data_IF_303074505056
#
_entry.id   IF_303074505056
#
_cell.length_a   1.000
_cell.length_b   1.000
_cell.length_c   1.000
_cell.angle_alpha   90.00
_cell.angle_beta   90.00
_cell.angle_gamma   90.00
#
_symmetry.space_group_name_H-M   'P 1'
#
loop_
_entity.id
_entity.type
_entity.pdbx_description
1 polymer ?
#
# COMPACT_ATOMS: atom_id res chain seq x y z
N UNK A 1 -25.78 13.71 -3.65
CA UNK A 1 -26.28 11.98 -3.05
C UNK A 1 -26.28 12.54 -1.42
N UNK A 2 -27.19 13.29 -1.24
CA UNK A 2 -27.36 13.89 0.19
C UNK A 2 -28.79 13.79 0.66
N UNK A 3 -29.55 13.06 0.25
CA UNK A 3 -31.14 13.13 0.86
C UNK A 3 -31.27 11.97 2.14
N UNK A 4 -30.30 11.58 2.16
CA UNK A 4 -30.75 10.30 3.63
C UNK A 4 -30.32 11.31 4.93
N UNK A 5 -29.67 12.48 5.22
CA UNK A 5 -28.90 12.64 6.13
C UNK A 5 -29.55 13.87 7.02
N UNK A 6 -30.44 14.39 5.99
CA UNK A 6 -30.87 15.29 6.84
C UNK A 6 -31.88 15.34 7.69
N UNK A 7 -32.47 13.83 7.48
CA UNK A 7 -33.23 13.41 8.82
C UNK A 7 -32.48 13.01 10.21
N UNK A 8 -31.30 13.30 10.07
CA UNK A 8 -30.56 12.53 11.76
C UNK A 8 -29.73 14.13 12.08
N UNK A 9 -30.92 14.78 12.45
CA UNK A 9 -30.02 16.30 13.22
C UNK A 9 -29.39 15.43 14.75
N UNK A 10 -28.09 15.24 14.38
CA UNK A 10 -27.61 15.36 16.10
C UNK A 10 -26.96 16.70 16.96
N UNK A 11 -28.11 16.67 17.83
CA UNK A 11 -27.89 17.68 18.39
C UNK A 11 -26.48 18.05 19.61
N UNK A 12 -25.57 18.94 19.49
CA UNK A 12 -24.49 19.22 19.74
C UNK A 12 -23.73 20.59 19.24
N UNK A 13 -22.43 20.92 19.85
CA UNK A 13 -21.35 21.45 19.17
C UNK A 13 -21.11 20.86 17.85
N UNK A 14 -20.61 21.74 16.86
CA UNK A 14 -19.94 21.30 15.47
C UNK A 14 -19.58 19.98 15.57
N UNK A 15 -18.05 20.38 16.00
CA UNK A 15 -17.64 19.11 16.31
C UNK A 15 -17.75 17.75 16.89
N UNK A 16 -18.94 17.40 17.82
CA UNK A 16 -19.56 16.61 18.11
C UNK A 16 -20.52 15.83 17.34
N UNK A 17 -21.16 17.08 16.00
CA UNK A 17 -21.75 16.10 15.48
C UNK A 17 -21.17 15.56 14.25
N UNK A 18 -20.24 16.60 13.72
CA UNK A 18 -19.02 15.88 12.89
C UNK A 18 -18.68 14.98 13.31
N UNK A 19 -17.94 14.56 14.95
CA UNK A 19 -17.19 13.40 15.08
C UNK A 19 -18.18 11.78 14.97
N UNK A 20 -19.73 12.36 15.52
CA UNK A 20 -21.04 11.12 15.67
C UNK A 20 -21.29 10.68 14.23
N UNK A 21 -21.13 11.51 12.84
CA UNK A 21 -21.48 11.35 11.44
C UNK A 21 -20.50 10.11 11.04
N UNK A 22 -19.24 11.01 11.39
CA UNK A 22 -17.74 10.16 10.69
C UNK A 22 -17.20 8.80 11.27
N UNK A 23 -17.61 8.48 12.44
CA UNK A 23 -18.23 7.29 13.38
C UNK A 23 -19.26 6.55 13.22
N UNK A 24 -20.42 6.53 12.82
CA UNK A 24 -21.60 6.17 11.75
C UNK A 24 -20.91 5.96 10.95
N UNK A 25 -20.72 6.90 9.74
CA UNK A 25 -20.34 6.59 8.58
C UNK A 25 -19.09 5.18 8.17
N UNK A 26 -18.13 5.57 9.17
CA UNK A 26 -16.89 4.26 9.25
C UNK A 26 -17.52 2.80 9.84
N UNK A 27 -18.78 3.15 11.01
CA UNK A 27 -18.96 1.87 11.50
C UNK A 27 -19.71 0.92 10.19
N UNK A 28 -20.59 1.70 9.57
CA UNK A 28 -21.90 1.47 8.43
C UNK A 28 -20.80 0.62 7.65
N UNK A 29 -20.07 1.33 6.81
CA UNK A 29 -18.95 0.92 6.01
C UNK A 29 -18.36 -0.23 6.17
N UNK A 30 -17.40 -0.27 7.42
CA UNK A 30 -16.73 -1.69 8.07
C UNK A 30 -17.79 -2.90 7.67
N UNK A 31 -19.13 -2.56 8.22
CA UNK A 31 -19.81 -3.56 7.99
C UNK A 31 -20.52 -4.03 6.94
N UNK A 32 -20.93 -3.18 6.04
CA UNK A 32 -21.16 -3.94 4.70
C UNK A 32 -19.74 -4.28 3.76
N UNK A 33 -18.48 -3.37 4.31
CA UNK A 33 -17.56 -4.57 3.69
C UNK A 33 -17.19 -5.82 4.20
N UNK A 34 -17.56 -6.14 5.63
CA UNK A 34 -17.17 -7.03 6.25
C UNK A 34 -18.37 -8.38 5.65
N UNK A 35 -19.30 -7.55 5.79
CA UNK A 35 -20.90 -8.61 5.07
C UNK A 35 -20.33 -8.98 3.79
N UNK A 36 -19.68 -8.06 2.77
CA UNK A 36 -19.32 -8.34 1.61
C UNK A 36 -18.56 -9.21 1.43
N UNK A 37 -17.39 -9.36 2.32
CA UNK A 37 -16.11 -10.31 2.40
C UNK A 37 -16.04 -11.76 2.32
N UNK A 38 -17.58 -11.68 3.32
CA UNK A 38 -18.19 -12.63 3.95
C UNK A 38 -19.35 -13.69 3.23
N UNK A 39 -19.82 -12.97 2.17
CA UNK A 39 -21.25 -13.27 0.87
C UNK A 39 -20.30 -13.62 -0.16
N UNK A 40 -19.10 -13.23 -0.40
CA UNK A 40 -18.47 -13.70 -1.86
C UNK A 40 -18.03 -14.41 -1.54
N UNK A 41 -18.06 -15.56 -2.21
CA UNK A 41 -16.71 -16.89 -2.45
C UNK A 41 -15.54 -16.39 -2.48
N UNK A 42 -14.66 -17.56 -2.20
CA UNK A 42 -13.45 -17.14 -2.11
C UNK A 42 -12.78 -17.59 -3.62
N UNK A 43 -12.45 -16.44 -3.63
CA UNK A 43 -10.85 -16.71 -5.08
C UNK A 43 -10.43 -18.27 -5.43
N UNK A 44 -10.34 -18.78 -6.43
CA UNK A 44 -9.74 -20.35 -6.81
C UNK A 44 -8.17 -20.12 -6.56
N UNK A 45 -7.89 -21.40 -5.84
CA UNK A 45 -6.46 -21.57 -5.55
C UNK A 45 -5.95 -21.29 -6.92
N UNK A 46 -6.21 -21.86 -7.94
CA UNK A 46 -5.44 -21.27 -8.92
C UNK A 46 -5.22 -20.00 -9.66
N UNK A 47 -6.20 -19.42 -9.54
CA UNK A 47 -6.12 -17.53 -9.75
C UNK A 47 -5.22 -17.43 -8.33
N UNK A 48 -5.00 -17.61 -7.13
CA UNK A 48 -4.16 -17.01 -5.69
C UNK A 48 -2.79 -17.63 -5.90
N UNK A 49 -2.71 -18.55 -6.58
CA UNK A 49 -1.18 -19.28 -7.42
C UNK A 49 -0.94 -18.32 -8.44
N UNK A 50 -1.34 -18.22 -9.29
CA UNK A 50 -1.16 -16.82 -10.61
C UNK A 50 -0.95 -15.59 -9.74
N UNK A 51 -1.48 -15.32 -9.11
CA UNK A 51 -1.14 -13.70 -8.38
C UNK A 51 0.23 -14.02 -7.83
N UNK A 52 0.39 -14.98 -6.95
CA UNK A 52 1.41 -14.81 -6.04
C UNK A 52 2.61 -15.38 -7.08
N UNK A 53 2.77 -15.74 -8.19
CA UNK A 53 3.83 -15.76 -9.31
C UNK A 53 3.69 -14.57 -9.99
N UNK A 54 2.83 -13.58 -9.57
CA UNK A 54 3.03 -12.26 -10.48
C UNK A 54 3.44 -10.77 -9.75
N UNK A 55 3.00 -11.30 -8.41
CA UNK A 55 3.38 -10.38 -7.33
C UNK A 55 4.51 -10.83 -6.26
N UNK A 56 5.10 -11.50 -6.27
CA UNK A 56 5.53 -12.29 -5.17
C UNK A 56 5.35 -11.43 -3.79
N UNK A 57 4.16 -11.73 -3.08
CA UNK A 57 3.86 -10.85 -1.66
C UNK A 57 5.18 -11.71 -0.72
N UNK A 58 4.78 -10.68 0.42
CA UNK A 58 5.96 -11.69 1.55
C UNK A 58 4.76 -12.47 2.28
N UNK A 59 5.60 -13.40 2.52
CA UNK A 59 4.92 -14.75 3.15
C UNK A 59 4.07 -14.70 4.13
N UNK A 60 4.09 -13.61 4.75
CA UNK A 60 3.27 -13.40 5.99
C UNK A 60 1.79 -13.65 5.47
N UNK A 61 0.91 -14.07 5.84
CA UNK A 61 -0.59 -14.17 5.89
C UNK A 61 -0.58 -15.34 4.35
N UNK A 62 0.31 -15.37 2.95
CA UNK A 62 0.55 -16.38 2.29
C UNK A 62 0.89 -17.75 2.11
N UNK A 63 1.34 -18.14 3.69
CA UNK A 63 2.07 -19.51 3.82
C UNK A 63 1.80 -20.81 3.13
N UNK A 64 -0.11 -20.79 2.69
CA UNK A 64 -0.14 -21.69 2.50
C UNK A 64 0.05 -21.97 0.53
N UNK A 65 -0.17 -20.55 0.01
CA UNK A 65 0.27 -20.56 -1.23
C UNK A 65 1.22 -20.66 -1.89
N UNK A 66 2.37 -20.40 -1.14
CA UNK A 66 3.93 -20.20 -1.01
C UNK A 66 4.57 -21.44 -1.04
N UNK A 67 3.95 -22.34 -0.16
CA UNK A 67 4.35 -23.62 -0.20
C UNK A 67 4.08 -24.35 -2.07
N UNK A 68 2.91 -24.15 -2.32
CA UNK A 68 2.39 -24.36 -3.65
C UNK A 68 3.54 -24.08 -4.54
N UNK A 69 4.27 -23.03 -4.55
CA UNK A 69 5.21 -22.49 -5.26
C UNK A 69 6.43 -22.50 -4.74
N UNK A 70 7.10 -23.90 -4.50
CA UNK A 70 8.38 -23.48 -3.73
C UNK A 70 9.55 -23.33 -4.91
N UNK A 71 9.49 -22.84 -6.22
CA UNK A 71 10.37 -22.25 -6.82
C UNK A 71 10.58 -20.87 -6.98
N UNK A 72 10.27 -20.13 -6.35
CA UNK A 72 10.09 -18.69 -5.61
C UNK A 72 10.31 -18.62 -4.58
N UNK A 73 11.97 -17.94 -4.45
CA UNK A 73 12.13 -17.53 -2.70
C UNK A 73 11.24 -16.51 -1.96
N UNK A 74 10.95 -17.44 -0.85
CA UNK A 74 10.55 -16.39 0.02
C UNK A 74 10.96 -14.89 0.29
N UNK A 75 10.27 -14.05 0.22
CA UNK A 75 10.54 -12.82 0.62
C UNK A 75 10.30 -12.49 2.23
N UNK A 76 10.97 -12.09 2.60
CA UNK A 76 10.94 -11.66 4.18
C UNK A 76 11.09 -10.45 4.38
N UNK A 77 11.32 -10.22 3.61
CA UNK A 77 12.03 -8.25 4.04
C UNK A 77 10.90 -7.17 4.50
N UNK A 78 10.39 -7.78 5.81
CA UNK A 78 9.17 -6.98 6.24
C UNK A 78 9.55 -5.62 6.73
N UNK A 79 11.14 -5.75 7.59
CA UNK A 79 11.65 -4.42 7.86
C UNK A 79 12.34 -3.54 6.98
N UNK A 80 12.59 -3.94 6.19
CA UNK A 80 12.97 -2.77 5.00
C UNK A 80 11.73 -2.49 4.09
N UNK A 81 10.74 -3.05 3.97
CA UNK A 81 9.48 -2.45 2.80
C UNK A 81 8.69 -1.51 4.14
N UNK A 82 8.90 -1.69 5.48
CA UNK A 82 8.19 -1.13 6.41
C UNK A 82 8.68 0.40 6.73
N UNK A 83 10.41 0.33 6.91
CA UNK A 83 11.45 1.59 6.52
C UNK A 83 11.02 2.24 5.53
N UNK A 84 11.07 1.60 4.14
CA UNK A 84 10.52 2.48 2.80
C UNK A 84 9.05 2.83 2.68
N UNK A 85 8.57 2.14 3.20
CA UNK A 85 6.71 2.64 3.31
C UNK A 85 6.65 4.05 4.34
N UNK A 86 7.80 3.84 5.51
CA UNK A 86 7.88 5.16 6.38
C UNK A 86 8.27 6.58 5.81
N UNK A 87 9.53 6.15 4.98
CA UNK A 87 9.98 6.98 4.06
C UNK A 87 9.43 7.69 2.94
N UNK A 88 8.52 6.56 1.99
CA UNK A 88 7.72 7.17 1.34
C UNK A 88 6.69 7.71 1.85
N UNK A 89 5.98 8.10 2.78
CA UNK A 89 5.54 9.03 3.80
C UNK A 89 6.17 10.22 4.31
N UNK A 90 7.46 10.05 4.44
CA UNK A 90 7.94 11.56 5.23
C UNK A 90 8.16 11.96 3.95
N UNK A 91 8.97 11.76 2.47
CA UNK A 91 8.98 12.52 1.39
C UNK A 91 7.51 12.83 0.41
N UNK A 92 6.83 11.79 0.51
CA UNK A 92 4.96 12.51 0.04
C UNK A 92 4.56 14.08 0.79
N UNK A 93 4.73 13.79 2.72
CA UNK A 93 4.11 14.60 2.98
C UNK A 93 4.82 16.32 3.39
N UNK A 94 6.60 15.71 3.28
CA UNK A 94 7.80 16.48 3.37
C UNK A 94 7.54 17.82 1.91
N UNK A 95 7.26 16.89 0.87
CA UNK A 95 7.29 17.86 -0.32
C UNK A 95 5.84 18.26 -0.15
N UNK A 96 4.57 18.08 0.38
CA UNK A 96 3.29 18.08 -0.08
C UNK A 96 3.43 19.98 1.21
N UNK A 97 3.83 19.77 2.03
CA UNK A 97 4.32 20.43 3.20
C UNK A 97 5.34 21.37 3.05
N UNK A 98 6.14 21.13 2.52
CA UNK A 98 7.37 21.84 2.09
C UNK A 98 7.17 22.98 0.92
N UNK A 99 5.96 22.49 -0.62
CA UNK A 99 5.75 23.17 -1.40
C UNK A 99 4.73 23.99 -1.16
N UNK A 100 3.84 23.65 -0.21
CA UNK A 100 3.39 24.33 0.29
C UNK A 100 3.73 25.60 1.07
N UNK A 101 4.54 24.92 2.06
CA UNK A 101 5.28 26.65 2.85
C UNK A 101 5.62 27.66 2.13
N UNK A 102 6.70 27.20 0.80
CA UNK A 102 6.88 27.82 0.32
C UNK A 102 6.03 28.81 -0.56
N UNK A 103 5.13 28.03 -0.69
CA UNK A 103 3.52 29.44 -1.60
C UNK A 103 3.25 30.55 -0.38
N UNK A 104 3.34 29.94 0.66
CA UNK A 104 2.76 30.56 1.43
C UNK A 104 3.84 31.77 2.27
N UNK A 105 5.12 31.72 1.53
CA UNK A 105 6.06 32.86 1.43
C UNK A 105 7.18 32.33 3.21
N UNK A 106 6.64 30.89 3.45
CA UNK A 106 7.11 30.67 4.86
C UNK A 106 8.62 29.73 4.13
N UNK A 107 9.57 30.69 3.57
CA UNK A 107 10.51 29.49 2.70
C UNK A 107 11.75 28.68 3.96
N UNK A 108 11.72 29.36 5.22
CA UNK A 108 12.89 28.63 5.91
C UNK A 108 12.06 27.05 5.99
N UNK A 109 10.79 26.86 6.75
CA UNK A 109 10.08 25.88 7.11
C UNK A 109 9.84 25.35 5.53
N UNK A 110 9.69 26.25 4.54
CA UNK A 110 9.31 25.36 3.02
C UNK A 110 10.99 24.59 2.58
N UNK A 111 11.79 24.78 2.79
CA UNK A 111 13.19 24.29 2.48
C UNK A 111 13.35 23.66 3.46
N UNK A 112 13.16 23.80 4.42
CA UNK A 112 13.91 22.44 5.54
C UNK A 112 12.76 21.06 5.57
N UNK A 113 11.51 21.04 5.09
CA UNK A 113 10.61 19.86 4.67
C UNK A 113 10.69 19.28 3.28
N UNK A 114 11.66 20.43 2.74
CA UNK A 114 11.88 19.92 1.22
C UNK A 114 12.97 18.86 1.12
N UNK A 115 14.23 19.40 2.00
CA UNK A 115 15.56 18.95 2.47
C UNK A 115 14.96 17.18 3.29
N UNK A 116 13.90 17.12 4.39
CA UNK A 116 13.79 16.36 5.21
C UNK A 116 13.53 15.28 3.99
N UNK A 117 12.14 15.64 2.56
CA UNK A 117 11.94 15.02 1.51
C UNK A 117 13.11 14.74 0.56
N UNK A 118 13.85 15.18 0.48
CA UNK A 118 15.10 14.88 -0.21
C UNK A 118 16.09 13.35 0.22
N UNK A 119 16.52 13.71 1.42
CA UNK A 119 16.82 12.90 2.26
C UNK A 119 16.00 11.65 2.17
N UNK A 120 15.02 11.26 2.45
CA UNK A 120 14.08 10.65 3.03
C UNK A 120 13.78 9.32 1.34
N UNK A 121 14.29 10.31 0.10
CA UNK A 121 14.06 10.12 -1.04
C UNK A 121 15.49 9.37 -1.73
N UNK A 122 16.72 10.09 -0.89
CA UNK A 122 17.74 9.24 -1.18
C UNK A 122 18.18 7.72 0.02
N UNK A 123 17.36 8.15 0.77
CA UNK A 123 17.90 6.87 1.75
C UNK A 123 16.80 5.67 1.04
N UNK A 124 15.47 5.91 0.41
CA UNK A 124 14.73 4.67 -0.31
C UNK A 124 15.58 4.17 -1.57
N UNK A 125 16.06 5.27 -2.53
CA UNK A 125 16.92 5.12 -3.49
C UNK A 125 18.20 4.14 -2.89
N UNK A 126 18.98 4.68 -2.05
CA UNK A 126 19.87 3.74 -1.04
C UNK A 126 19.77 2.71 -1.14
N UNK A 127 18.80 2.15 0.09
CA UNK A 127 18.10 0.82 0.35
C UNK A 127 17.91 0.25 -0.82
N UNK A 128 16.67 0.70 -1.54
CA UNK A 128 16.65 -0.14 -3.12
C UNK A 128 17.83 -0.88 -3.53
N UNK A 129 19.06 0.18 -4.02
CA UNK A 129 20.40 0.27 -4.52
C UNK A 129 20.83 -1.16 -3.95
N UNK A 130 20.76 -1.18 -2.51
CA UNK A 130 21.63 -2.50 -2.11
C UNK A 130 21.14 -3.99 -2.13
N UNK A 131 19.60 -3.73 -1.74
CA UNK A 131 18.60 -4.81 -2.35
C UNK A 131 18.64 -5.55 -3.38
N UNK A 132 18.88 -5.05 -4.44
CA UNK A 132 18.93 -5.44 -5.79
C UNK A 132 18.09 -4.97 -6.42
N UNK A 133 17.64 -4.13 -7.73
CA UNK A 133 16.77 -3.75 -8.39
C UNK A 133 16.08 -5.43 -8.74
N UNK A 134 16.78 -6.04 -9.62
CA UNK A 134 16.17 -7.38 -10.20
C UNK A 134 15.52 -8.10 -8.95
N UNK A 135 14.78 -8.46 -7.86
CA UNK A 135 14.15 -8.48 -7.15
C UNK A 135 12.50 -7.55 -7.30
N UNK A 136 12.72 -6.22 -7.59
CA UNK A 136 11.78 -5.70 -8.18
C UNK A 136 11.15 -5.06 -9.28
N UNK A 137 11.89 -5.56 -10.37
CA UNK A 137 11.74 -4.83 -11.57
C UNK A 137 10.54 -5.28 -12.61
N UNK A 138 10.02 -6.96 -11.81
CA UNK A 138 9.40 -8.02 -12.76
C UNK A 138 9.78 -8.11 -14.23
N UNK A 139 10.79 -7.93 -14.39
CA UNK A 139 11.58 -8.80 -15.66
C UNK A 139 11.40 -10.02 -15.60
N UNK A 140 10.56 -10.03 -16.32
CA UNK A 140 9.65 -11.72 -17.20
C UNK A 140 10.88 -12.45 -17.73
N UNK A 141 10.20 -13.97 -17.04
CA UNK A 141 11.37 -15.40 -17.29
C UNK A 141 11.05 -14.57 -18.61
N UNK A 142 12.69 -15.03 -19.29
CA UNK A 142 12.72 -15.13 -20.61
C UNK A 142 11.88 -16.61 -21.03
N UNK A 143 10.81 -16.39 -22.21
CA UNK A 143 9.79 -16.98 -23.05
C UNK A 143 10.42 -18.21 -23.58
N UNK A 144 12.21 -18.35 -23.79
CA UNK A 144 12.74 -19.40 -24.02
C UNK A 144 12.85 -20.33 -23.43
N UNK A 145 12.57 -20.16 -22.01
CA UNK A 145 12.59 -21.44 -20.85
C UNK A 145 11.36 -22.16 -20.88
N UNK A 146 9.77 -21.61 -21.35
CA UNK A 146 9.09 -22.41 -21.55
C UNK A 146 8.59 -23.36 -22.79
N UNK A 147 9.24 -22.65 -23.49
CA UNK A 147 9.10 -23.56 -24.80
C UNK A 147 9.78 -24.99 -24.62
N UNK A 148 11.14 -25.11 -24.01
CA UNK A 148 11.81 -26.60 -23.82
C UNK A 148 11.23 -27.60 -22.71
N UNK A 149 9.95 -26.77 -21.82
CA UNK A 149 9.76 -27.62 -21.12
C UNK A 149 8.36 -28.71 -21.71
N UNK A 150 7.84 -27.89 -22.83
CA UNK A 150 6.68 -28.77 -23.55
C UNK A 150 7.23 -29.47 -24.57
N UNK A 151 8.47 -29.87 -24.88
CA UNK A 151 8.88 -30.78 -26.12
C UNK A 151 9.62 -31.65 -26.08
N UNK A 152 9.14 -32.45 -23.84
CA UNK A 152 9.68 -33.73 -23.63
C UNK A 152 8.31 -34.17 -23.14
#
# INVERSE_FOLDING_TARGET
MTIGLSRVSFTGNDALVYAKTALITGLVTTIAWIVATFVTPPESEATLVGFYKRVHPTVYGWRHIAKLVPELPEVRDLAGNAFNWVMGCALVYGCLFGIGKLVFGEWGWGILLLLVAGAAGYLIFWDLSRRGWATLSGAAVPVSAQHAANAD
#
